data_IF_678685511305
#
_entry.id   IF_678685511305
#
_cell.length_a   1.000
_cell.length_b   1.000
_cell.length_c   1.000
_cell.angle_alpha   90.00
_cell.angle_beta   90.00
_cell.angle_gamma   90.00
#
_symmetry.space_group_name_H-M   'P 1'
#
loop_
_entity.id
_entity.type
_entity.pdbx_description
1 polymer ?
#
# COMPACT_ATOMS: atom_id res chain seq x y z
N UNK A 1 48.26 58.74 15.95
CA UNK A 1 48.53 58.80 14.51
C UNK A 1 48.66 57.00 14.45
N UNK A 2 47.62 56.48 14.54
CA UNK A 2 47.51 54.79 13.97
C UNK A 2 45.88 54.53 14.56
N UNK A 3 45.55 54.91 13.31
CA UNK A 3 43.38 54.17 13.39
C UNK A 3 43.83 52.77 13.55
N UNK A 4 43.43 51.93 14.18
CA UNK A 4 42.84 50.33 14.08
C UNK A 4 41.91 50.27 13.39
N UNK A 5 41.98 49.74 11.92
CA UNK A 5 40.87 49.10 11.26
C UNK A 5 40.11 47.91 11.96
N UNK A 6 38.84 47.82 12.31
CA UNK A 6 38.91 46.80 12.32
C UNK A 6 36.70 46.88 11.51
N UNK A 7 36.73 46.44 10.34
CA UNK A 7 35.21 46.63 9.54
C UNK A 7 34.06 45.30 10.37
N UNK A 8 33.00 46.24 9.99
CA UNK A 8 31.78 45.86 10.30
C UNK A 8 31.76 44.59 9.23
N UNK A 9 31.27 43.58 9.38
CA UNK A 9 30.93 42.08 8.92
C UNK A 9 29.41 41.63 9.25
N UNK A 10 28.76 41.69 8.39
CA UNK A 10 27.36 41.68 8.48
C UNK A 10 26.72 40.48 9.44
N UNK A 11 25.75 40.49 10.75
CA UNK A 11 24.89 39.12 10.81
C UNK A 11 23.78 39.21 10.31
N UNK A 12 23.79 38.25 9.66
CA UNK A 12 22.14 38.29 8.62
C UNK A 12 22.42 37.58 7.58
N UNK A 13 21.68 36.35 7.43
CA UNK A 13 21.00 35.67 6.41
C UNK A 13 20.24 33.80 7.28
N UNK A 14 19.10 34.72 8.21
CA UNK A 14 18.24 33.79 8.36
C UNK A 14 17.14 34.10 7.07
N UNK A 15 17.30 32.55 6.86
CA UNK A 15 15.96 32.31 5.94
C UNK A 15 15.85 31.04 5.18
N UNK A 16 14.69 30.56 5.02
CA UNK A 16 13.67 30.30 5.60
C UNK A 16 13.82 28.57 6.05
N UNK A 17 13.01 28.55 7.16
CA UNK A 17 12.68 27.30 7.37
C UNK A 17 11.61 27.06 6.61
N UNK A 18 12.19 25.78 5.70
CA UNK A 18 11.12 24.74 4.79
C UNK A 18 10.14 24.36 6.00
N UNK A 19 9.10 25.30 6.42
CA UNK A 19 8.10 24.30 6.97
C UNK A 19 7.00 24.29 5.63
N UNK A 20 7.74 23.13 4.78
CA UNK A 20 6.71 23.05 3.38
C UNK A 20 5.55 22.05 4.48
N UNK A 21 4.61 22.91 4.39
CA UNK A 21 3.13 22.35 4.72
C UNK A 21 2.88 21.04 5.14
N UNK A 22 2.02 20.96 6.42
CA UNK A 22 1.23 19.99 6.30
C UNK A 22 0.43 19.78 5.46
N UNK A 23 1.08 19.00 4.44
CA UNK A 23 -0.21 18.60 3.27
C UNK A 23 -0.59 17.27 4.08
N UNK A 24 -1.97 17.32 4.33
CA UNK A 24 -3.11 16.04 5.31
C UNK A 24 -2.94 15.39 4.53
N UNK A 25 -2.10 14.40 4.52
CA UNK A 25 -1.63 13.43 3.61
C UNK A 25 -2.78 12.28 3.53
N UNK A 26 -3.50 12.16 2.44
CA UNK A 26 -4.44 11.02 2.49
C UNK A 26 -3.26 9.67 1.43
N UNK A 27 -3.90 8.48 2.57
CA UNK A 27 -3.52 7.50 1.77
C UNK A 27 -4.30 6.11 1.54
N UNK A 28 -4.18 5.45 0.17
CA UNK A 28 -5.05 4.71 0.13
C UNK A 28 -4.48 3.20 0.60
N UNK A 29 -5.13 1.89 0.92
CA UNK A 29 -4.43 0.56 0.79
C UNK A 29 -5.52 -0.03 -0.38
N UNK A 30 -4.81 -0.99 -0.69
CA UNK A 30 -5.82 -1.66 -1.92
C UNK A 30 -5.66 -2.91 -1.64
N UNK A 31 -6.66 -3.64 -1.45
CA UNK A 31 -6.73 -5.12 -1.02
C UNK A 31 -7.43 -6.19 -1.62
N UNK A 32 -6.72 -6.48 -2.99
CA UNK A 32 -7.40 -7.21 -3.69
C UNK A 32 -7.82 -8.35 -3.81
N UNK A 33 -8.47 -9.09 -4.07
CA UNK A 33 -9.34 -10.56 -4.73
C UNK A 33 -7.66 -11.20 -5.44
N UNK A 34 -7.33 -12.18 -5.00
CA UNK A 34 -6.20 -13.22 -5.70
C UNK A 34 -6.80 -13.74 -7.14
N UNK A 35 -7.80 -13.17 -7.65
CA UNK A 35 -8.37 -13.59 -8.94
C UNK A 35 -7.78 -12.55 -9.83
N UNK A 36 -6.95 -13.22 -11.07
CA UNK A 36 -6.33 -12.54 -12.19
C UNK A 36 -7.02 -11.13 -12.87
N UNK A 37 -8.37 -11.30 -12.97
CA UNK A 37 -9.25 -10.28 -13.40
C UNK A 37 -8.89 -9.56 -12.39
N UNK A 38 -8.97 -9.51 -11.14
CA UNK A 38 -9.34 -8.62 -9.91
C UNK A 38 -8.13 -7.96 -9.99
N UNK A 39 -7.04 -8.62 -9.74
CA UNK A 39 -6.20 -7.67 -9.74
C UNK A 39 -5.59 -6.64 -10.50
N UNK A 40 -6.00 -7.23 -11.98
CA UNK A 40 -5.62 -6.24 -12.91
C UNK A 40 -6.70 -5.21 -12.73
N UNK A 41 -7.52 -5.42 -12.26
CA UNK A 41 -8.46 -3.84 -12.36
C UNK A 41 -8.43 -3.18 -11.32
N UNK A 42 -8.16 -3.69 -10.39
CA UNK A 42 -7.65 -2.74 -8.96
C UNK A 42 -6.05 -2.39 -8.85
N UNK A 43 -5.43 -2.77 -9.83
CA UNK A 43 -4.25 -2.24 -10.56
C UNK A 43 -4.59 -0.94 -11.38
N UNK A 44 -5.03 -0.98 -12.15
CA UNK A 44 -5.58 0.24 -13.25
C UNK A 44 -6.08 1.11 -12.30
N UNK A 45 -7.24 0.40 -11.44
CA UNK A 45 -8.07 1.86 -10.73
C UNK A 45 -6.61 2.47 -9.54
N UNK A 46 -5.47 1.79 -9.23
CA UNK A 46 -4.15 2.29 -8.38
C UNK A 46 -3.27 3.06 -8.88
N UNK A 47 -3.31 3.03 -10.47
CA UNK A 47 -2.76 3.94 -11.42
C UNK A 47 -3.69 5.53 -11.56
N UNK A 48 -4.49 5.27 -12.00
CA UNK A 48 -6.06 6.52 -11.75
C UNK A 48 -5.37 7.19 -10.33
N UNK A 49 -5.90 6.90 -9.32
CA UNK A 49 -5.51 6.96 -7.63
C UNK A 49 -3.77 8.10 -7.64
N UNK A 50 -3.04 7.09 -7.89
CA UNK A 50 -1.51 7.18 -7.92
C UNK A 50 -1.29 8.62 -8.94
N UNK A 51 -1.70 8.77 -10.13
CA UNK A 51 -1.75 9.80 -11.13
C UNK A 51 -2.18 11.05 -10.21
N UNK A 52 -2.99 11.20 -9.51
CA UNK A 52 -3.89 12.75 -8.87
C UNK A 52 -3.05 12.36 -7.49
N UNK A 53 -1.17 11.71 -7.03
CA UNK A 53 -0.63 12.72 -6.44
C UNK A 53 -0.69 12.00 -4.99
N UNK A 54 -1.69 11.07 -4.65
CA UNK A 54 -1.97 10.07 -4.04
C UNK A 54 -1.28 8.95 -3.54
N UNK A 55 -0.75 8.52 -2.63
CA UNK A 55 0.02 7.02 -2.37
C UNK A 55 -0.64 6.14 -2.23
N UNK A 56 -0.32 4.68 -2.85
CA UNK A 56 -1.46 3.85 -2.80
C UNK A 56 -0.42 2.83 -2.58
N UNK A 57 -1.05 1.71 -1.49
CA UNK A 57 -0.11 1.14 -0.77
C UNK A 57 -1.13 -0.25 -1.09
N UNK A 58 -0.63 -1.43 -1.96
CA UNK A 58 -0.84 -2.37 -3.25
C UNK A 58 -0.76 -3.57 -2.13
N UNK A 59 -1.49 -4.16 -1.47
CA UNK A 59 -1.33 -5.23 -0.93
C UNK A 59 -1.78 -6.54 -1.55
N UNK A 60 -1.14 -7.88 -1.27
CA UNK A 60 -0.76 -8.91 -2.12
C UNK A 60 -0.28 -10.12 -1.21
N UNK A 61 0.22 -11.60 -1.64
CA UNK A 61 0.57 -12.78 -1.73
C UNK A 61 2.10 -12.20 -2.68
N UNK A 62 3.14 -12.53 -1.83
CA UNK A 62 4.67 -12.89 -2.98
C UNK A 62 4.09 -12.79 -4.57
N UNK A 63 3.51 -14.35 -4.61
CA UNK A 63 3.34 -14.75 -6.08
C UNK A 63 2.13 -13.93 -6.60
N UNK A 64 1.54 -13.61 -6.46
CA UNK A 64 0.12 -12.76 -7.14
C UNK A 64 0.90 -11.37 -7.20
N UNK A 65 1.57 -10.73 -5.93
CA UNK A 65 2.31 -9.47 -6.25
C UNK A 65 3.51 -9.18 -7.98
N UNK A 66 4.15 -10.77 -7.52
CA UNK A 66 5.20 -10.62 -8.51
C UNK A 66 4.24 -10.68 -9.83
N UNK A 67 3.51 -11.87 -10.21
CA UNK A 67 2.89 -11.70 -11.32
C UNK A 67 2.00 -10.31 -11.89
N UNK A 68 1.56 -9.58 -11.03
CA UNK A 68 1.19 -8.38 -10.77
C UNK A 68 2.23 -7.21 -11.29
N UNK A 69 3.30 -7.09 -10.78
CA UNK A 69 4.56 -6.63 -11.06
C UNK A 69 5.06 -6.70 -12.63
N UNK A 70 5.21 -7.53 -12.74
CA UNK A 70 5.39 -8.47 -14.48
C UNK A 70 4.77 -7.75 -15.69
N UNK A 71 3.21 -7.22 -15.52
CA UNK A 71 2.18 -6.82 -16.16
C UNK A 71 1.97 -5.22 -15.97
N UNK A 72 2.38 -4.78 -15.17
CA UNK A 72 2.67 -3.42 -14.69
C UNK A 72 3.78 -2.58 -15.45
N UNK A 73 4.61 -3.34 -16.16
CA UNK A 73 6.17 -3.09 -16.85
C UNK A 73 6.09 -1.79 -17.76
N UNK A 74 4.45 -1.19 -18.20
CA UNK A 74 3.99 -0.67 -19.29
C UNK A 74 3.02 0.45 -19.12
N UNK A 75 3.04 0.51 -17.30
CA UNK A 75 2.38 1.81 -17.26
C UNK A 75 2.93 2.79 -16.54
N UNK A 76 2.38 4.23 -16.93
CA UNK A 76 3.16 5.39 -16.78
C UNK A 76 3.20 5.90 -14.79
N UNK A 77 3.91 6.12 -14.60
CA UNK A 77 3.61 6.45 -12.90
C UNK A 77 3.58 5.28 -12.08
N UNK A 78 4.31 4.32 -11.32
CA UNK A 78 4.81 3.26 -10.31
C UNK A 78 5.18 3.98 -9.33
N UNK A 79 6.08 5.22 -9.38
CA UNK A 79 6.59 5.91 -7.95
C UNK A 79 6.11 6.07 -6.79
N UNK A 80 4.56 5.89 -6.72
CA UNK A 80 3.60 6.48 -5.94
C UNK A 80 2.92 4.95 -5.10
N UNK A 81 3.49 4.22 -6.33
CA UNK A 81 2.24 2.29 -5.71
C UNK A 81 3.63 1.35 -4.98
N UNK A 82 3.18 1.38 -4.03
CA UNK A 82 3.91 0.76 -2.99
C UNK A 82 3.75 -0.82 -2.72
N UNK A 83 4.33 -1.46 -3.60
CA UNK A 83 3.70 -3.37 -3.62
C UNK A 83 4.10 -3.77 -2.12
N UNK A 84 3.15 -4.03 -1.18
CA UNK A 84 3.21 -5.17 -0.09
C UNK A 84 3.35 -6.67 -0.81
N UNK A 85 4.33 -7.48 -0.77
CA UNK A 85 4.26 -8.64 -1.20
C UNK A 85 4.72 -9.54 0.70
N UNK A 86 3.34 -10.37 0.70
CA UNK A 86 3.27 -11.18 1.87
C UNK A 86 3.67 -12.46 1.87
N UNK A 87 4.50 -13.51 2.21
CA UNK A 87 4.58 -14.68 2.39
C UNK A 87 3.62 -15.44 1.94
N UNK A 88 3.31 -16.23 0.65
CA UNK A 88 2.57 -17.16 -0.01
C UNK A 88 2.42 -18.09 1.10
N UNK A 89 1.13 -18.46 1.40
CA UNK A 89 0.83 -19.94 2.53
C UNK A 89 1.27 -21.19 1.71
N UNK A 90 1.49 -22.29 2.09
CA UNK A 90 1.90 -23.35 1.29
C UNK A 90 0.72 -24.43 0.80
N UNK A 91 0.71 -24.25 0.26
CA UNK A 91 -0.10 -25.20 -0.52
C UNK A 91 -0.07 -26.81 -1.07
N UNK A 92 -0.95 -27.69 -0.32
CA UNK A 92 -0.39 -29.23 -0.89
C UNK A 92 -1.15 -29.11 -2.17
N UNK A 93 -0.28 -29.75 -3.26
CA UNK A 93 -1.09 -29.75 -4.88
C UNK A 93 -2.47 -31.27 -3.99
N UNK A 94 -3.38 -30.89 -4.78
CA UNK A 94 -4.72 -31.61 -4.64
C UNK A 94 -4.21 -33.33 -5.55
N UNK A 95 -4.37 -34.42 -4.78
CA UNK A 95 -4.08 -35.80 -5.35
C UNK A 95 -4.19 -35.97 -6.53
N UNK A 96 -3.85 -36.63 -7.43
CA UNK A 96 -4.41 -37.26 -8.53
C UNK A 96 -5.53 -37.99 -9.26
N UNK A 97 -6.38 -38.40 -7.63
CA UNK A 97 -7.55 -38.72 -7.67
C UNK A 97 -8.70 -37.78 -7.05
N UNK A 98 -8.55 -36.69 -6.38
CA UNK A 98 -9.07 -36.18 -6.06
C UNK A 98 -9.99 -35.01 -6.56
N UNK A 99 -11.29 -35.13 -7.08
CA UNK A 99 -12.58 -35.23 -7.39
C UNK A 99 -13.08 -33.35 -6.84
N UNK A 100 -12.64 -33.27 -6.00
CA UNK A 100 -12.75 -31.76 -5.01
C UNK A 100 -11.85 -30.73 -5.63
N UNK A 101 -11.38 -30.54 -6.69
CA UNK A 101 -10.52 -29.76 -7.60
C UNK A 101 -10.95 -27.93 -6.98
N UNK A 102 -12.13 -28.00 -6.49
CA UNK A 102 -12.93 -26.83 -5.98
C UNK A 102 -12.76 -26.51 -5.06
N UNK A 103 -13.07 -27.10 -4.20
CA UNK A 103 -12.40 -27.05 -2.67
C UNK A 103 -11.54 -26.82 -2.00
N UNK A 104 -10.66 -27.77 -2.98
CA UNK A 104 -9.18 -27.36 -2.62
C UNK A 104 -8.62 -25.94 -3.37
N UNK A 105 -9.17 -25.53 -4.46
CA UNK A 105 -9.06 -23.96 -4.94
C UNK A 105 -9.75 -22.96 -4.03
N UNK A 106 -11.17 -23.30 -3.11
CA UNK A 106 -11.54 -22.24 -2.41
C UNK A 106 -10.96 -22.14 -1.32
N UNK A 107 -10.57 -23.15 -0.53
CA UNK A 107 -9.53 -23.59 1.13
C UNK A 107 -8.17 -22.84 0.26
N UNK A 108 -7.75 -23.10 -0.73
CA UNK A 108 -6.37 -21.90 -1.27
C UNK A 108 -6.76 -20.74 -0.98
N UNK A 109 -8.23 -20.29 -1.43
CA UNK A 109 -7.98 -18.57 -1.65
C UNK A 109 -8.74 -18.35 0.19
N UNK A 110 -9.34 -19.13 0.64
CA UNK A 110 -9.97 -18.49 1.56
C UNK A 110 -8.27 -18.24 2.78
N UNK A 111 -7.36 -19.70 2.47
CA UNK A 111 -6.43 -19.52 3.16
C UNK A 111 -5.44 -18.29 3.10
N UNK A 112 -5.42 -18.08 1.58
CA UNK A 112 -4.53 -16.86 1.12
C UNK A 112 -5.04 -15.32 1.72
N UNK A 113 -6.72 -15.33 1.85
CA UNK A 113 -7.19 -14.07 2.33
C UNK A 113 -7.18 -14.26 3.96
N UNK A 114 -7.10 -14.93 4.98
CA UNK A 114 -7.29 -15.05 5.97
C UNK A 114 -5.59 -14.95 6.56
N UNK A 115 -4.67 -14.77 5.55
CA UNK A 115 -2.95 -14.76 6.04
C UNK A 115 -2.74 -13.37 5.31
N UNK A 116 -3.76 -12.49 4.90
CA UNK A 116 -3.32 -11.02 5.42
C UNK A 116 -4.19 -10.38 6.01
N UNK A 117 -4.18 -11.04 6.76
CA UNK A 117 -5.16 -10.14 8.08
C UNK A 117 -4.34 -9.32 9.35
N UNK A 118 -3.56 -10.13 9.38
CA UNK A 118 -2.72 -9.86 10.36
C UNK A 118 -1.25 -8.39 9.51
N UNK A 119 -0.60 -9.03 8.40
CA UNK A 119 0.11 -7.88 7.83
C UNK A 119 -1.11 -6.61 7.26
N UNK A 120 -2.22 -6.72 7.22
CA UNK A 120 -2.56 -5.65 6.71
C UNK A 120 -3.35 -4.51 7.97
N UNK A 121 -3.58 -5.24 9.11
CA UNK A 121 -3.57 -4.84 10.22
C UNK A 121 -2.49 -3.77 10.81
N UNK A 122 -1.20 -4.54 10.53
CA UNK A 122 0.30 -4.02 11.05
C UNK A 122 0.55 -2.52 9.81
N UNK A 123 0.51 -3.06 8.51
CA UNK A 123 0.30 -1.67 7.89
C UNK A 123 -0.59 -0.34 8.07
N UNK A 124 -2.01 -1.08 8.31
CA UNK A 124 -2.90 0.10 8.70
C UNK A 124 -3.18 0.53 9.67
N UNK A 125 -2.41 0.16 10.86
CA UNK A 125 -1.89 0.86 11.97
C UNK A 125 -0.80 1.84 11.99
N UNK A 126 0.17 1.34 11.16
CA UNK A 126 1.66 2.49 10.69
C UNK A 126 1.13 3.20 10.08
N UNK A 127 -0.12 3.28 8.69
CA UNK A 127 0.14 4.40 8.52
C UNK A 127 -1.36 5.05 8.63
N UNK A 128 -2.16 4.80 9.69
CA UNK A 128 -2.80 5.47 10.56
C UNK A 128 -2.19 6.49 11.31
N UNK A 129 -1.23 6.25 11.96
CA UNK A 129 -0.48 7.03 13.15
C UNK A 129 0.13 8.55 12.64
N UNK A 130 0.68 8.12 10.76
CA UNK A 130 1.22 9.43 10.47
C UNK A 130 0.33 10.29 9.08
N UNK A 131 -0.50 9.19 8.37
CA UNK A 131 -1.72 9.96 7.09
C UNK A 131 -2.82 11.00 8.40
N UNK A 132 -2.98 11.74 7.83
CA UNK A 132 -4.40 12.59 7.81
C UNK A 132 -6.06 11.43 7.62
N UNK A 133 -5.68 10.69 6.79
CA UNK A 133 -6.67 10.07 6.04
C UNK A 133 -6.06 8.60 5.54
N UNK A 134 -6.75 7.59 6.21
CA UNK A 134 -6.56 5.94 5.27
C UNK A 134 -7.44 5.92 4.64
N UNK A 135 -7.66 5.83 3.38
CA UNK A 135 -9.03 4.91 2.62
C UNK A 135 -8.54 3.57 2.07
N UNK A 136 -9.61 2.51 2.42
CA UNK A 136 -9.65 1.22 2.36
C UNK A 136 -10.22 0.75 0.70
N UNK A 137 -9.75 0.48 -0.14
CA UNK A 137 -10.21 0.20 -1.30
C UNK A 137 -10.48 -1.78 -1.26
N UNK A 138 -10.97 -2.76 -0.92
CA UNK A 138 -11.32 -3.85 -1.13
C UNK A 138 -11.88 -4.55 -2.15
N UNK A 139 -11.85 -5.90 -2.42
CA UNK A 139 -12.60 -6.40 -2.94
C UNK A 139 -13.51 -7.14 -2.07
N UNK A 140 -14.80 -7.15 -2.28
CA UNK A 140 -15.72 -7.97 -1.40
C UNK A 140 -15.71 -9.48 -1.15
N UNK A 141 -14.52 -10.04 -1.81
CA UNK A 141 -14.27 -11.80 -0.86
C UNK A 141 -12.78 -11.08 -0.22
N UNK A 142 -12.83 -10.26 0.08
CA UNK A 142 -11.39 -9.70 1.03
C UNK A 142 -12.19 -8.57 2.07
N UNK A 143 -13.22 -8.76 2.50
CA UNK A 143 -14.03 -8.13 3.56
C UNK A 143 -13.24 -8.28 4.86
N UNK A 144 -13.00 -10.00 5.24
CA UNK A 144 -12.64 -10.61 6.28
C UNK A 144 -11.51 -9.90 7.05
N UNK A 145 -10.67 -9.64 5.65
CA UNK A 145 -8.98 -9.03 5.81
C UNK A 145 -9.02 -7.41 6.54
N UNK A 146 -10.37 -6.69 6.01
CA UNK A 146 -10.52 -5.09 6.49
C UNK A 146 -11.31 -4.73 7.76
N UNK A 147 -11.72 -6.33 7.96
CA UNK A 147 -13.11 -5.62 8.96
C UNK A 147 -12.46 -5.23 10.55
N UNK A 148 -11.86 -4.72 10.33
CA UNK A 148 -11.13 -4.37 11.86
C UNK A 148 -10.39 -2.58 11.75
N UNK A 149 -10.82 -2.53 10.42
CA UNK A 149 -10.54 -1.17 9.77
C UNK A 149 -11.47 -0.01 10.54
N UNK A 150 -12.52 -0.24 10.38
CA UNK A 150 -13.85 0.10 11.79
C UNK A 150 -12.72 1.14 12.86
N UNK A 151 -11.99 0.27 13.50
CA UNK A 151 -11.22 0.83 14.66
C UNK A 151 -10.26 1.87 14.70
N UNK A 152 -10.33 2.36 13.34
CA UNK A 152 -9.55 3.78 13.70
C UNK A 152 -10.22 4.84 12.58
N UNK A 153 -10.01 5.82 13.86
CA UNK A 153 -10.94 6.89 13.33
C UNK A 153 -10.75 7.93 12.04
N UNK A 154 -9.41 7.68 11.79
CA UNK A 154 -9.01 8.33 10.19
C UNK A 154 -8.94 7.33 9.16
N UNK A 155 -9.97 6.14 9.46
CA UNK A 155 -9.96 5.19 8.22
C UNK A 155 -11.37 5.21 7.41
N UNK A 156 -11.35 5.14 6.35
CA UNK A 156 -13.00 4.75 5.65
C UNK A 156 -12.66 4.08 4.69
#
# INVERSE_FOLDING_TARGET
MANQSQETLEKQSSSPSSSSSSSSSVVVIVVPFHGHSHLNQLLQLSHIISSHNIPVHYLGSALHISQVKSRATHVVNQERIQFHDFPTPHFLPPLPNDTQFSSHLIHSFETSVENLREPFADLLTLLSETARKVVVIHDPLTSSIVHDSCRFPNTE
#
